data_IF_942706508045
#
_entry.id   IF_942706508045
#
_cell.length_a   1.000
_cell.length_b   1.000
_cell.length_c   1.000
_cell.angle_alpha   90.00
_cell.angle_beta   90.00
_cell.angle_gamma   90.00
#
_symmetry.space_group_name_H-M   'P 1'
#
loop_
_entity.id
_entity.type
_entity.pdbx_description
1 polymer ?
#
# COMPACT_ATOMS: atom_id res chain seq x y z
N UNK A 1 -43.03 0.34 71.73
CA UNK A 1 -41.51 0.04 72.35
C UNK A 1 -40.37 0.64 71.15
N UNK A 2 -39.98 1.64 71.36
CA UNK A 2 -38.53 1.99 71.75
C UNK A 2 -37.69 1.25 70.70
N UNK A 3 -36.71 2.08 69.48
CA UNK A 3 -35.74 3.17 69.81
C UNK A 3 -34.94 3.86 68.75
N UNK A 4 -35.01 4.60 68.41
CA UNK A 4 -33.34 5.86 68.11
C UNK A 4 -32.75 5.22 67.20
N UNK A 5 -32.79 5.82 65.48
CA UNK A 5 -32.00 7.07 65.23
C UNK A 5 -30.16 6.77 65.54
N UNK A 6 -29.32 6.76 64.02
CA UNK A 6 -28.73 7.43 63.90
C UNK A 6 -28.08 8.13 62.57
N UNK A 7 -27.62 8.82 62.07
CA UNK A 7 -27.31 9.64 61.06
C UNK A 7 -25.97 9.83 60.98
N UNK A 8 -25.59 9.24 59.93
CA UNK A 8 -24.30 10.17 59.28
C UNK A 8 -24.70 10.31 57.54
N UNK A 9 -24.01 11.44 57.10
CA UNK A 9 -24.01 12.12 56.02
C UNK A 9 -22.40 11.18 55.55
N UNK A 10 -22.17 11.30 54.31
CA UNK A 10 -20.89 11.58 53.84
C UNK A 10 -21.09 11.85 52.46
N UNK A 11 -21.02 12.84 51.60
CA UNK A 11 -20.79 13.64 50.83
C UNK A 11 -19.04 13.39 50.45
N UNK A 12 -18.81 12.15 49.57
CA UNK A 12 -17.64 12.35 49.09
C UNK A 12 -17.55 12.00 47.23
N UNK A 13 -17.83 13.00 46.28
CA UNK A 13 -17.07 13.00 45.21
C UNK A 13 -15.49 12.76 45.19
N UNK A 14 -14.60 11.91 45.57
CA UNK A 14 -13.98 11.82 45.46
C UNK A 14 -12.94 11.63 43.55
N UNK A 15 -12.98 12.21 42.84
CA UNK A 15 -11.99 12.27 41.80
C UNK A 15 -10.71 11.11 41.76
N UNK A 16 -10.70 10.12 41.39
CA UNK A 16 -9.56 9.44 40.96
C UNK A 16 -9.86 10.04 38.88
N UNK A 17 -8.94 11.14 39.51
CA UNK A 17 -8.00 11.57 37.76
C UNK A 17 -6.97 10.64 37.11
N UNK A 18 -7.02 10.49 36.29
CA UNK A 18 -5.92 10.27 34.98
C UNK A 18 -5.01 9.20 35.66
N UNK A 19 -5.49 8.29 35.43
CA UNK A 19 -5.14 6.97 34.37
C UNK A 19 -4.24 7.70 33.16
N UNK A 20 -2.76 8.37 33.27
CA UNK A 20 -2.15 8.68 32.12
C UNK A 20 -2.01 7.61 31.20
N UNK A 21 -2.79 7.48 30.46
CA UNK A 21 -2.94 6.39 29.32
C UNK A 21 -1.53 6.51 28.60
N UNK A 22 -0.44 5.72 28.43
CA UNK A 22 1.09 5.75 28.25
C UNK A 22 0.69 6.58 26.65
N UNK A 23 1.49 7.76 26.21
CA UNK A 23 0.85 8.18 25.01
C UNK A 23 0.67 6.98 23.87
N UNK A 24 -0.10 6.68 23.61
CA UNK A 24 -0.56 5.94 22.04
C UNK A 24 0.69 5.71 21.32
N UNK A 25 1.11 4.47 21.24
CA UNK A 25 2.18 4.44 20.18
C UNK A 25 1.86 5.10 18.51
N UNK A 26 2.84 5.82 18.40
CA UNK A 26 2.84 5.96 16.75
C UNK A 26 2.20 4.73 15.98
N UNK A 27 1.51 4.89 15.19
CA UNK A 27 0.78 3.76 13.99
C UNK A 27 1.67 3.90 12.96
N UNK A 28 2.78 2.55 12.17
CA UNK A 28 3.66 2.01 11.58
C UNK A 28 3.10 2.00 10.40
N UNK A 29 3.20 2.87 9.27
CA UNK A 29 2.79 3.18 8.36
C UNK A 29 3.89 2.73 6.98
N UNK A 30 3.80 1.48 5.92
CA UNK A 30 4.81 1.49 5.26
C UNK A 30 3.81 2.20 4.00
N UNK A 31 4.39 3.14 3.01
CA UNK A 31 3.61 4.11 2.28
C UNK A 31 4.25 4.05 1.08
N UNK A 32 3.52 4.00 -0.33
CA UNK A 32 4.05 4.18 -1.58
C UNK A 32 4.75 5.63 -1.68
N UNK A 33 6.15 5.50 -1.78
CA UNK A 33 6.67 6.92 -2.24
C UNK A 33 6.25 8.00 -3.47
N UNK A 34 5.69 6.99 -4.55
CA UNK A 34 5.35 8.25 -5.89
C UNK A 34 4.00 9.41 -5.91
N UNK A 35 4.51 9.64 -6.38
CA UNK A 35 3.13 11.29 -6.96
C UNK A 35 1.77 10.60 -5.91
N UNK A 36 1.65 9.75 -6.85
CA UNK A 36 -0.18 9.44 -6.68
C UNK A 36 -0.29 8.44 -5.54
N UNK A 37 0.63 8.64 -4.07
CA UNK A 37 0.32 8.43 -2.89
C UNK A 37 0.21 9.68 -2.10
N UNK A 38 1.01 10.44 -2.60
CA UNK A 38 1.53 11.80 -1.90
C UNK A 38 -0.07 12.79 -1.24
N UNK A 39 -1.01 12.35 -1.83
CA UNK A 39 -2.76 13.07 -1.84
C UNK A 39 -3.05 12.49 -0.56
N UNK A 40 -2.78 10.95 -0.33
CA UNK A 40 -3.38 10.12 1.04
C UNK A 40 -2.41 10.40 2.30
N UNK A 41 -1.25 10.59 2.00
CA UNK A 41 -0.19 10.67 3.34
C UNK A 41 0.28 12.43 3.70
N UNK A 42 0.07 12.93 2.86
CA UNK A 42 0.10 14.59 3.28
C UNK A 42 -0.18 14.65 4.73
N UNK A 43 -1.72 14.36 5.16
CA UNK A 43 -1.87 15.24 6.16
C UNK A 43 -1.13 14.10 7.30
N UNK A 44 -1.17 12.96 7.40
CA UNK A 44 -0.16 11.93 8.37
C UNK A 44 1.08 12.19 8.42
N UNK A 45 1.59 12.95 7.50
CA UNK A 45 3.48 13.41 7.57
C UNK A 45 3.38 14.31 8.41
N UNK A 46 2.47 15.31 8.75
CA UNK A 46 2.10 16.04 9.54
C UNK A 46 1.97 15.79 10.99
N UNK A 47 1.85 14.79 11.53
CA UNK A 47 1.27 13.78 12.33
C UNK A 47 1.98 13.20 13.08
N UNK A 48 3.33 13.44 13.46
CA UNK A 48 4.63 12.28 13.89
C UNK A 48 4.29 11.84 15.31
N UNK A 49 3.49 12.63 15.94
CA UNK A 49 2.91 12.04 16.89
C UNK A 49 1.94 10.56 17.70
N UNK A 50 1.30 10.58 15.86
CA UNK A 50 0.63 9.72 15.83
C UNK A 50 0.80 8.57 14.98
N UNK A 51 1.59 8.68 13.94
CA UNK A 51 1.92 8.39 12.37
C UNK A 51 3.51 8.15 12.73
N UNK A 52 4.51 7.36 12.47
CA UNK A 52 5.57 6.62 11.94
C UNK A 52 5.43 6.24 10.23
N UNK A 53 5.64 6.65 9.49
CA UNK A 53 5.71 6.59 7.68
C UNK A 53 6.81 6.48 7.38
N UNK A 54 7.03 5.62 6.83
CA UNK A 54 8.11 4.62 5.62
C UNK A 54 7.76 4.91 4.44
N UNK A 55 8.28 5.38 3.63
CA UNK A 55 8.32 5.47 2.29
C UNK A 55 8.92 4.78 1.63
N UNK A 56 8.68 3.70 0.56
CA UNK A 56 8.73 2.31 -0.08
C UNK A 56 8.54 2.82 -1.73
N UNK A 57 8.76 1.46 -2.30
CA UNK A 57 8.14 1.06 -3.20
C UNK A 57 6.98 0.39 -3.35
N UNK A 58 6.10 -0.11 -3.83
CA UNK A 58 4.60 -0.96 -3.23
C UNK A 58 5.20 -2.13 -2.81
N UNK A 59 5.93 -2.98 -3.73
CA UNK A 59 6.32 -4.60 -3.24
C UNK A 59 7.05 -4.38 -1.69
N UNK A 60 8.42 -3.51 -1.47
CA UNK A 60 8.43 -3.30 -0.35
C UNK A 60 7.71 -3.10 0.98
N UNK A 61 6.72 -2.34 0.57
CA UNK A 61 5.38 -1.98 1.86
C UNK A 61 5.02 -2.98 1.78
N UNK A 62 4.49 -3.96 0.97
CA UNK A 62 3.84 -5.49 0.93
C UNK A 62 4.26 -6.21 1.96
N UNK A 63 5.88 -6.58 1.73
CA UNK A 63 7.02 -7.21 2.21
C UNK A 63 6.98 -6.78 3.84
N UNK A 64 7.42 -5.98 4.04
CA UNK A 64 7.02 -5.03 5.63
C UNK A 64 5.98 -4.90 6.19
N UNK A 65 4.64 -5.25 5.39
CA UNK A 65 3.18 -5.30 6.11
C UNK A 65 3.50 -6.83 6.58
N UNK A 66 3.59 -7.38 5.64
CA UNK A 66 3.87 -9.70 5.92
C UNK A 66 4.40 -9.91 6.82
N UNK A 67 5.61 -8.79 6.99
CA UNK A 67 6.67 -9.36 7.93
C UNK A 67 6.89 -8.91 9.57
N UNK A 68 5.25 -7.79 9.62
CA UNK A 68 4.89 -7.12 10.53
C UNK A 68 5.63 -6.11 11.51
N UNK A 69 7.06 -5.80 10.69
CA UNK A 69 7.57 -4.47 10.21
C UNK A 69 6.81 -3.39 10.76
N UNK A 70 5.64 -2.97 9.63
CA UNK A 70 4.35 -2.00 9.95
C UNK A 70 2.94 -2.42 10.38
N UNK A 71 2.23 -2.02 10.84
CA UNK A 71 0.55 -2.10 11.45
C UNK A 71 -0.15 -2.29 10.06
N UNK A 72 0.12 -1.00 8.94
CA UNK A 72 -0.32 -0.35 7.97
C UNK A 72 -0.09 -0.56 6.70
N UNK A 73 -0.13 -0.56 5.90
CA UNK A 73 0.55 -0.67 4.18
C UNK A 73 -0.25 -0.43 3.15
N UNK A 74 -0.03 0.58 2.38
CA UNK A 74 -0.14 0.96 1.24
C UNK A 74 0.10 0.28 0.57
N UNK A 75 -0.48 -1.44 0.73
CA UNK A 75 0.66 -2.38 -0.56
C UNK A 75 -0.30 -2.73 -2.23
N UNK A 76 0.39 -3.40 -3.11
CA UNK A 76 -0.38 -3.81 -4.04
C UNK A 76 -1.42 -4.91 -3.86
N UNK A 77 -2.64 -4.32 -4.65
CA UNK A 77 -3.80 -4.37 -4.43
C UNK A 77 -4.08 -6.41 -4.53
N UNK A 78 -3.00 -6.97 -5.54
CA UNK A 78 -2.85 -8.36 -5.71
C UNK A 78 -2.01 -9.10 -4.37
N UNK A 79 -1.62 -7.95 -3.59
CA UNK A 79 -0.87 -9.07 -2.33
C UNK A 79 -1.89 -8.97 -1.07
N UNK A 80 -2.81 -8.37 -1.26
CA UNK A 80 -4.34 -9.06 -0.31
C UNK A 80 -4.49 -9.58 -0.18
N UNK A 81 -4.77 -10.75 -1.08
CA UNK A 81 -4.66 -12.50 -1.50
C UNK A 81 -3.20 -13.34 -0.82
N UNK A 82 -2.31 -12.68 -0.19
CA UNK A 82 -1.69 -13.16 0.40
C UNK A 82 -1.67 -14.07 2.18
N UNK A 83 -2.48 -13.31 2.61
CA UNK A 83 -2.92 -13.50 4.15
C UNK A 83 -4.41 -13.32 4.51
N UNK A 84 -5.06 -14.50 4.73
CA UNK A 84 -6.32 -14.59 5.00
C UNK A 84 -6.47 -13.57 6.28
N UNK A 85 -5.22 -13.05 7.20
CA UNK A 85 -5.56 -12.23 8.09
C UNK A 85 -5.52 -11.22 7.60
N UNK A 86 -5.41 -10.15 6.47
CA UNK A 86 -5.47 -8.97 6.23
C UNK A 86 -6.75 -8.32 6.30
N UNK A 87 -6.99 -7.46 6.28
CA UNK A 87 -8.16 -6.51 6.48
C UNK A 87 -8.19 -5.03 5.54
N UNK A 88 -9.27 -4.38 4.82
CA UNK A 88 -9.11 -3.52 4.03
C UNK A 88 -9.60 -2.55 5.29
N UNK A 89 -8.83 -0.86 4.86
CA UNK A 89 -9.18 0.35 5.72
C UNK A 89 -10.46 0.11 4.46
N UNK A 90 -11.81 0.71 4.42
CA UNK A 90 -12.88 1.31 3.84
C UNK A 90 -12.70 2.29 3.10
N UNK A 91 -13.06 2.49 1.95
CA UNK A 91 -13.22 3.92 1.67
C UNK A 91 -11.39 4.75 1.42
N UNK A 92 -11.04 3.98 1.44
CA UNK A 92 -9.23 4.56 1.01
C UNK A 92 -8.70 3.21 -0.09
N UNK A 93 -8.22 3.60 -0.98
CA UNK A 93 -7.09 3.07 -2.00
C UNK A 93 -6.26 3.94 -3.79
N UNK A 94 -5.86 3.50 -3.82
CA UNK A 94 -5.28 3.78 -5.61
C UNK A 94 -5.61 3.03 -6.67
N UNK A 95 -6.78 3.84 -7.15
CA UNK A 95 -7.28 3.28 -8.64
C UNK A 95 -7.42 3.85 -9.43
N UNK A 96 -8.37 3.74 -10.20
CA UNK A 96 -8.51 4.36 -11.84
C UNK A 96 -9.93 4.03 -12.48
N UNK A 97 -10.90 5.12 -12.77
CA UNK A 97 -11.69 4.54 -13.88
C UNK A 97 -10.90 4.97 -15.28
N UNK A 98 -10.80 4.42 -16.18
CA UNK A 98 -10.08 4.59 -17.37
C UNK A 98 -8.71 4.98 -17.07
N UNK A 99 -8.03 5.60 -18.43
CA UNK A 99 -6.34 5.61 -17.99
C UNK A 99 -6.00 6.08 -17.47
N UNK A 100 -4.60 5.63 -16.97
CA UNK A 100 -4.15 6.19 -16.32
C UNK A 100 -2.21 6.47 -16.71
N UNK A 101 -0.98 7.40 -16.09
CA UNK A 101 0.02 7.62 -16.81
C UNK A 101 0.75 6.60 -15.93
N UNK A 102 1.00 6.52 -15.10
CA UNK A 102 1.69 6.15 -13.75
C UNK A 102 1.82 4.62 -14.00
N UNK A 103 1.14 3.80 -14.97
CA UNK A 103 1.23 2.40 -15.26
C UNK A 103 1.33 1.87 -17.14
N UNK A 104 2.46 1.58 -17.18
CA UNK A 104 2.48 1.82 -18.66
C UNK A 104 3.29 0.78 -19.14
N UNK A 105 2.85 -0.24 -20.53
CA UNK A 105 3.52 -1.02 -21.14
C UNK A 105 3.99 -0.28 -22.28
N UNK A 106 5.40 0.10 -22.21
CA UNK A 106 6.22 0.83 -23.65
C UNK A 106 6.54 -0.94 -25.10
N UNK A 107 5.96 -0.85 -25.73
CA UNK A 107 6.55 -1.44 -26.83
C UNK A 107 7.58 -1.09 -28.31
N UNK A 108 8.73 -1.73 -28.20
CA UNK A 108 9.10 -1.38 -29.34
C UNK A 108 9.01 -1.76 -30.92
N UNK A 109 7.64 -2.16 -31.08
CA UNK A 109 7.41 -3.14 -31.72
C UNK A 109 5.70 -3.36 -31.38
N UNK A 110 4.58 -3.73 -32.68
CA UNK A 110 3.22 -3.75 -32.73
C UNK A 110 3.48 -5.09 -31.23
N UNK A 111 2.33 -4.71 -30.59
CA UNK A 111 2.27 -5.68 -29.42
C UNK A 111 2.11 -7.08 -29.50
N UNK A 112 1.19 -7.33 -30.64
CA UNK A 112 1.53 -9.17 -31.24
C UNK A 112 2.83 -9.59 -31.70
N UNK A 113 3.57 -8.60 -31.63
CA UNK A 113 4.80 -9.30 -31.98
C UNK A 113 5.97 -9.35 -30.87
N UNK A 114 5.18 -8.94 -29.57
CA UNK A 114 5.92 -8.92 -28.43
C UNK A 114 6.22 -10.67 -27.55
N UNK A 115 7.62 -11.42 -28.04
CA UNK A 115 7.62 -12.37 -27.23
C UNK A 115 8.74 -12.30 -25.63
N UNK A 116 9.10 -11.01 -25.25
CA UNK A 116 9.73 -10.75 -24.07
C UNK A 116 9.32 -9.40 -23.63
N UNK A 117 9.01 -9.51 -22.57
CA UNK A 117 8.27 -8.16 -21.39
C UNK A 117 9.29 -8.09 -20.26
N UNK A 118 9.87 -7.09 -20.29
CA UNK A 118 10.67 -7.03 -19.05
C UNK A 118 9.40 -6.29 -17.91
N UNK A 119 10.05 -6.27 -16.93
CA UNK A 119 8.77 -6.27 -15.45
C UNK A 119 9.59 -5.78 -14.48
N UNK A 120 8.78 -4.38 -14.57
CA UNK A 120 9.05 -3.73 -13.20
C UNK A 120 8.85 -3.89 -11.91
N UNK A 121 9.83 -4.69 -10.85
CA UNK A 121 9.77 -5.45 -9.76
C UNK A 121 9.58 -4.71 -8.60
N UNK A 122 8.80 -3.49 -8.63
CA UNK A 122 8.50 -2.60 -7.97
C UNK A 122 6.77 -2.63 -7.78
N UNK A 123 6.68 -3.11 -8.70
CA UNK A 123 5.16 -4.02 -9.10
C UNK A 123 4.56 -5.56 -8.98
N UNK A 124 3.83 -5.37 -8.04
CA UNK A 124 3.17 -7.19 -8.59
C UNK A 124 1.64 -6.90 -9.28
N UNK A 125 0.99 -6.09 -8.41
CA UNK A 125 -0.23 -6.20 -9.27
C UNK A 125 -0.27 -5.77 -10.33
N UNK A 126 0.64 -4.60 -11.10
CA UNK A 126 0.91 -4.48 -12.81
C UNK A 126 1.04 -5.72 -13.37
N UNK A 127 1.83 -6.38 -13.40
CA UNK A 127 2.58 -7.38 -13.43
C UNK A 127 1.52 -8.75 -13.59
N UNK A 128 0.98 -9.14 -12.43
CA UNK A 128 -0.56 -9.96 -12.09
C UNK A 128 -0.81 -9.56 -13.44
N UNK A 129 -1.49 -8.10 -13.61
CA UNK A 129 -2.57 -7.42 -14.86
C UNK A 129 -2.20 -7.90 -16.58
N UNK A 130 -0.75 -7.26 -16.29
CA UNK A 130 0.02 -7.43 -17.84
C UNK A 130 -0.23 -9.03 -18.43
N UNK A 131 0.17 -10.09 -17.14
CA UNK A 131 -0.35 -11.44 -17.34
C UNK A 131 -1.47 -11.78 -17.69
N UNK A 132 -2.52 -11.21 -17.13
CA UNK A 132 -4.21 -11.70 -17.70
C UNK A 132 -4.07 -10.68 -18.75
N UNK A 133 -3.57 -9.82 -19.13
CA UNK A 133 -4.35 -8.64 -20.29
C UNK A 133 -3.19 -9.82 -21.84
N UNK A 134 -2.10 -9.95 -21.79
CA UNK A 134 -1.73 -11.05 -22.20
C UNK A 134 -2.06 -12.10 -23.15
N UNK A 135 -2.71 -13.00 -22.12
CA UNK A 135 -3.74 -14.11 -22.54
C UNK A 135 -4.89 -13.44 -22.86
N UNK A 136 -5.49 -13.13 -21.86
CA UNK A 136 -6.90 -12.82 -22.28
C UNK A 136 -7.89 -11.96 -23.66
N UNK A 137 -6.82 -10.81 -23.40
CA UNK A 137 -6.93 -9.49 -24.42
C UNK A 137 -6.11 -9.46 -25.68
N UNK A 138 -4.75 -9.74 -25.43
CA UNK A 138 -4.02 -9.66 -26.72
C UNK A 138 -3.69 -11.08 -26.90
N UNK A 139 -3.78 -11.97 -26.37
CA UNK A 139 -3.47 -13.53 -27.21
C UNK A 139 -2.35 -13.65 -27.68
N UNK A 140 -1.28 -12.95 -27.01
CA UNK A 140 0.13 -13.02 -27.02
C UNK A 140 0.72 -14.31 -25.79
N UNK A 141 1.91 -15.04 -26.52
CA UNK A 141 3.01 -15.90 -25.41
C UNK A 141 3.72 -14.64 -25.04
N UNK A 142 4.20 -14.22 -24.08
CA UNK A 142 5.23 -13.53 -23.68
C UNK A 142 6.51 -14.10 -23.08
N UNK A 143 7.82 -14.40 -23.18
CA UNK A 143 8.53 -14.55 -21.46
C UNK A 143 8.45 -13.09 -20.75
N UNK A 144 8.29 -13.24 -19.64
CA UNK A 144 8.19 -12.30 -18.35
C UNK A 144 9.71 -12.19 -17.63
N UNK A 145 10.72 -11.29 -17.71
CA UNK A 145 11.82 -11.30 -17.18
C UNK A 145 11.69 -10.17 -15.53
N UNK A 146 11.92 -10.34 -15.06
CA UNK A 146 12.39 -9.07 -13.83
C UNK A 146 13.68 -8.34 -14.20
N UNK A 147 12.94 -6.40 -13.87
CA UNK A 147 13.71 -5.79 -14.11
C UNK A 147 13.77 -4.95 -13.29
N UNK A 148 14.25 -3.87 -12.34
CA UNK A 148 14.74 -2.77 -11.99
C UNK A 148 13.70 -1.52 -12.67
N UNK A 149 13.61 -0.76 -12.39
CA UNK A 149 12.84 0.57 -13.18
C UNK A 149 13.58 1.30 -14.11
N UNK A 150 14.12 0.71 -15.14
CA UNK A 150 15.05 1.42 -16.11
C UNK A 150 14.04 1.28 -17.49
N UNK A 151 13.63 2.49 -18.06
CA UNK A 151 12.96 1.92 -19.54
C UNK A 151 14.25 1.71 -20.84
N UNK A 152 15.22 2.24 -20.46
CA UNK A 152 16.20 2.19 -21.69
C UNK A 152 17.10 0.83 -21.54
N UNK A 153 17.15 0.48 -20.51
CA UNK A 153 17.60 -1.09 -20.19
C UNK A 153 16.83 -2.17 -20.32
N UNK A 154 15.43 -1.97 -19.82
CA UNK A 154 14.47 -2.79 -20.47
C UNK A 154 14.14 -3.18 -21.38
N UNK A 155 14.34 -1.78 -22.23
CA UNK A 155 13.69 -1.87 -23.89
C UNK A 155 14.60 -2.76 -24.64
N UNK A 156 16.32 -2.39 -24.08
CA UNK A 156 17.62 -2.74 -24.92
C UNK A 156 17.61 -4.83 -24.74
N UNK A 157 16.70 -4.91 -23.48
CA UNK A 157 17.20 -6.87 -23.60
C UNK A 157 15.56 -7.07 -23.64
N UNK A 158 14.81 -7.06 -23.50
CA UNK A 158 13.10 -7.25 -24.00
C UNK A 158 12.39 -6.37 -25.42
N UNK A 159 11.34 -6.71 -25.66
CA UNK A 159 10.54 -6.06 -26.45
C UNK A 159 9.89 -5.01 -26.16
N UNK A 160 9.50 -5.34 -24.89
CA UNK A 160 8.30 -4.52 -24.02
C UNK A 160 8.84 -4.23 -22.98
N UNK A 161 8.72 -3.22 -21.81
CA UNK A 161 8.50 -2.64 -20.59
C UNK A 161 7.39 -2.27 -19.63
N UNK A 162 6.85 -3.11 -18.71
CA UNK A 162 6.59 -3.07 -18.02
C UNK A 162 7.11 -1.66 -16.60
N UNK A 163 6.13 -0.56 -16.88
CA UNK A 163 7.13 0.56 -15.76
C UNK A 163 6.02 0.87 -14.69
N UNK A 164 6.01 1.07 -13.75
CA UNK A 164 5.15 1.67 -12.59
C UNK A 164 5.56 3.42 -11.77
N UNK A 165 4.92 3.27 -11.46
CA UNK A 165 4.86 5.01 -10.68
C UNK A 165 5.21 5.76 -11.35
N UNK A 166 6.53 6.99 -10.97
CA UNK A 166 6.83 8.28 -11.44
C UNK A 166 8.38 7.81 -12.52
N UNK A 167 8.38 6.46 -12.54
CA UNK A 167 9.22 6.15 -14.12
C UNK A 167 8.72 5.80 -14.64
N UNK A 168 7.10 5.86 -14.99
CA UNK A 168 5.95 5.70 -15.77
C UNK A 168 6.04 6.51 -16.88
N UNK A 169 6.28 8.01 -16.00
CA UNK A 169 6.13 9.51 -16.30
C UNK A 169 7.02 10.56 -17.14
#
# INVERSE_FOLDING_TARGET
>A
MTTSLNSARDTSLDSTRGGDAAPAQPVNLGAVGYLNARPLTWALDRSPDRWRIRYDVPSVCSRLLHEGHVNLGLIPSIDYLQSPDYRFVPGIGIGSRGPIASVALFTRKPLADVKRIALDTSSRTSVALVRVLCHHRFQISAEFVPHGPDLEEMTRRADAALLIGDPAL
#
